data_IF_890279522512
#
_entry.id   IF_890279522512
#
_cell.length_a   1.000
_cell.length_b   1.000
_cell.length_c   1.000
_cell.angle_alpha   90.00
_cell.angle_beta   90.00
_cell.angle_gamma   90.00
#
_symmetry.space_group_name_H-M   'P 1'
#
loop_
_entity.id
_entity.type
_entity.pdbx_description
1 polymer ?
#
# COMPACT_ATOMS: atom_id res chain seq x y z
N UNK A 1 -4.75 2.38 -13.10
CA UNK A 1 -4.00 0.87 -12.70
C UNK A 1 -3.22 1.63 -11.68
N UNK A 2 -3.46 0.86 -10.45
CA UNK A 2 -2.47 1.34 -8.93
C UNK A 2 -1.40 0.61 -8.71
N UNK A 3 -0.37 1.35 -9.23
CA UNK A 3 0.88 1.05 -8.98
C UNK A 3 1.35 -0.61 -7.66
N UNK A 4 0.65 0.46 -5.97
CA UNK A 4 0.82 -0.33 -4.88
C UNK A 4 0.14 -1.71 -5.22
N UNK A 5 -1.51 -1.95 -5.79
CA UNK A 5 -1.68 -2.91 -6.00
C UNK A 5 -0.93 -3.78 -6.83
N UNK A 6 -0.42 -3.58 -8.00
CA UNK A 6 0.43 -4.15 -9.10
C UNK A 6 1.99 -4.92 -7.97
N UNK A 7 2.39 -4.12 -7.33
CA UNK A 7 3.63 -4.41 -6.63
C UNK A 7 3.27 -5.29 -5.33
N UNK A 8 2.36 -5.40 -4.91
CA UNK A 8 1.57 -6.67 -3.79
C UNK A 8 1.26 -7.59 -4.22
N UNK A 9 0.74 -7.80 -5.65
CA UNK A 9 0.80 -9.07 -6.14
C UNK A 9 1.77 -9.84 -6.51
N UNK A 10 2.48 -8.56 -7.43
CA UNK A 10 4.12 -9.09 -7.86
C UNK A 10 4.97 -9.81 -6.45
N UNK A 11 4.79 -9.10 -5.72
CA UNK A 11 5.35 -9.72 -4.30
C UNK A 11 4.71 -10.81 -3.73
N UNK A 12 3.22 -10.99 -4.27
CA UNK A 12 2.77 -11.78 -3.30
C UNK A 12 2.33 -11.60 -1.81
N UNK A 13 2.66 -10.33 -1.65
CA UNK A 13 2.26 -9.76 -0.17
C UNK A 13 1.03 -9.35 0.02
N UNK A 14 0.82 -9.59 1.54
CA UNK A 14 -0.97 -9.27 2.18
C UNK A 14 -0.56 -7.61 2.44
N UNK A 15 -1.83 -7.07 2.02
CA UNK A 15 -2.22 -5.64 2.47
C UNK A 15 -1.64 -5.47 4.28
N UNK A 16 -2.09 -6.23 5.35
CA UNK A 16 -1.87 -6.09 6.34
C UNK A 16 -0.25 -5.93 6.67
N UNK A 17 0.83 -7.14 6.28
CA UNK A 17 2.39 -6.83 6.18
C UNK A 17 2.37 -5.09 6.06
N UNK A 18 1.76 -5.04 4.80
CA UNK A 18 2.61 -3.44 4.32
C UNK A 18 1.92 -2.45 4.82
N UNK A 19 1.01 -2.43 5.93
CA UNK A 19 0.13 -1.71 6.89
C UNK A 19 1.38 -2.02 8.38
N UNK A 20 1.70 -3.19 8.40
CA UNK A 20 2.76 -2.79 9.49
C UNK A 20 4.14 -2.59 9.42
N UNK A 21 4.44 -2.42 7.85
CA UNK A 21 5.60 -1.74 7.73
C UNK A 21 5.15 -0.62 7.70
N UNK A 22 4.62 0.01 6.70
CA UNK A 22 4.59 1.33 7.14
C UNK A 22 4.08 1.80 8.52
N UNK A 23 3.64 1.36 9.39
CA UNK A 23 3.12 1.80 10.88
C UNK A 23 1.93 2.72 10.01
N UNK A 24 1.16 2.16 9.54
CA UNK A 24 -0.12 2.47 8.82
C UNK A 24 -1.36 1.51 9.80
N UNK A 25 -2.40 2.24 9.58
CA UNK A 25 -4.11 1.41 9.37
C UNK A 25 -4.03 0.35 8.43
N UNK A 26 -4.26 -0.90 8.34
CA UNK A 26 -5.21 -1.30 7.46
C UNK A 26 -5.72 -0.70 6.19
N UNK A 27 -6.47 -0.33 7.28
CA UNK A 27 -7.93 0.38 6.11
C UNK A 27 -6.85 2.03 5.53
N UNK A 28 -6.15 2.61 5.77
CA UNK A 28 -5.29 3.36 5.44
C UNK A 28 -4.66 2.65 3.86
N UNK A 29 -3.97 1.78 4.16
CA UNK A 29 -3.45 1.20 2.73
C UNK A 29 -4.50 0.48 1.87
N UNK A 30 -5.43 -0.39 2.29
CA UNK A 30 -6.58 -0.82 1.60
C UNK A 30 -7.09 0.71 0.83
N UNK A 31 -7.04 2.18 1.78
CA UNK A 31 -8.20 3.32 0.73
C UNK A 31 -6.35 3.22 -0.39
N UNK A 32 -5.24 3.32 -0.27
CA UNK A 32 -4.14 3.23 -0.94
C UNK A 32 -4.37 2.68 -2.22
N UNK A 33 -4.60 0.96 -2.06
CA UNK A 33 -4.66 0.26 -3.00
C UNK A 33 -5.92 0.13 -3.68
N UNK A 34 -7.22 1.02 -3.01
CA UNK A 34 -8.68 1.07 -3.80
C UNK A 34 -8.38 2.52 -4.86
N UNK A 35 -7.04 3.00 -4.17
CA UNK A 35 -7.04 4.19 -4.82
C UNK A 35 -7.96 5.37 -4.36
N UNK A 36 -8.68 5.46 -3.39
CA UNK A 36 -9.35 6.01 -3.05
C UNK A 36 -8.96 7.49 -2.13
N UNK A 37 -7.35 6.96 -1.62
CA UNK A 37 -6.96 7.99 -1.53
C UNK A 37 -5.06 8.02 -1.63
N UNK A 38 -4.60 9.08 -2.20
CA UNK A 38 -3.25 8.69 -2.63
C UNK A 38 -2.70 8.53 -1.14
N UNK A 39 -1.42 8.14 -1.64
CA UNK A 39 -0.62 8.22 -0.29
C UNK A 39 0.61 9.28 -0.62
N UNK A 40 1.51 9.78 0.26
CA UNK A 40 2.68 10.79 -0.52
C UNK A 40 3.80 10.04 -1.19
N UNK A 41 4.57 10.87 -1.47
CA UNK A 41 5.32 10.46 -2.22
C UNK A 41 6.93 9.58 -1.66
N UNK A 42 6.83 10.11 -0.30
CA UNK A 42 7.71 8.69 0.87
C UNK A 42 7.03 7.61 0.80
N UNK A 43 5.91 7.19 1.02
CA UNK A 43 5.21 5.90 0.86
C UNK A 43 5.74 5.54 0.08
N UNK A 44 5.95 5.85 -1.36
CA UNK A 44 5.94 5.05 -2.42
C UNK A 44 7.81 4.56 -2.45
N UNK A 45 8.58 5.81 -1.79
CA UNK A 45 9.97 4.94 -1.58
C UNK A 45 10.17 3.88 -0.51
N UNK A 46 9.26 3.36 0.41
CA UNK A 46 9.58 2.26 1.45
C UNK A 46 8.47 0.91 1.07
N UNK A 47 7.85 0.90 0.32
CA UNK A 47 6.84 0.01 -1.26
C UNK A 47 8.06 -0.75 -2.03
#
# INVERSE_FOLDING_TARGET
MNRIKAVLEEKGIKQTWLAEKLGKSYNMVNSYVQNRQQPRLEVFTEI
#
